data_IF_684929177488
#
_entry.id   IF_684929177488
#
_cell.length_a   1.000
_cell.length_b   1.000
_cell.length_c   1.000
_cell.angle_alpha   90.00
_cell.angle_beta   90.00
_cell.angle_gamma   90.00
#
_symmetry.space_group_name_H-M   'P 1'
#
loop_
_entity.id
_entity.type
_entity.pdbx_description
1 polymer ?
#
# COMPACT_ATOMS: atom_id res chain seq x y z
N UNK A 1 3.44 -19.31 21.83
CA UNK A 1 3.67 -19.11 20.26
C UNK A 1 4.39 -18.16 19.64
N UNK A 2 4.99 -18.40 18.12
CA UNK A 2 5.71 -16.76 17.83
C UNK A 2 5.15 -15.55 18.07
N UNK A 3 5.37 -14.49 19.10
CA UNK A 3 4.79 -13.77 19.12
C UNK A 3 4.72 -12.95 18.38
N UNK A 4 3.11 -12.22 18.29
CA UNK A 4 3.00 -11.59 17.06
C UNK A 4 3.52 -10.35 17.20
N UNK A 5 3.90 -9.40 16.27
CA UNK A 5 4.82 -8.08 16.63
C UNK A 5 3.50 -7.17 17.36
N UNK A 6 3.72 -6.70 19.11
CA UNK A 6 2.66 -6.09 19.06
C UNK A 6 3.57 -4.95 19.48
N UNK A 7 2.48 -3.55 19.42
CA UNK A 7 3.20 -2.26 19.69
C UNK A 7 2.43 -1.16 19.75
N UNK A 8 2.23 -0.01 19.79
CA UNK A 8 1.46 1.26 20.06
C UNK A 8 1.47 1.51 18.46
N UNK A 9 0.28 1.92 17.49
CA UNK A 9 0.23 1.95 16.06
C UNK A 9 0.18 0.95 15.19
N UNK A 10 0.64 0.02 15.17
CA UNK A 10 0.16 -1.45 14.72
C UNK A 10 -1.35 -1.52 14.18
N UNK A 11 -1.08 -0.72 13.19
CA UNK A 11 -2.52 -1.43 12.32
C UNK A 11 -2.69 -3.16 11.64
N UNK A 12 -4.30 -3.43 11.87
CA UNK A 12 -4.14 -4.77 11.51
C UNK A 12 -4.46 -4.29 9.68
N UNK A 13 -4.02 -5.05 8.70
CA UNK A 13 -4.54 -4.89 7.42
C UNK A 13 -5.54 -4.05 6.69
N UNK A 14 -7.04 -5.26 7.71
CA UNK A 14 -7.72 -4.42 7.05
C UNK A 14 -8.75 -3.17 7.84
N UNK A 15 -7.85 -2.40 9.16
CA UNK A 15 -8.43 -1.73 9.57
C UNK A 15 -7.64 -0.25 8.89
N UNK A 16 -6.18 -0.53 8.63
CA UNK A 16 -5.36 0.70 7.24
C UNK A 16 -6.01 0.57 5.79
N UNK A 17 -6.53 -0.30 5.89
CA UNK A 17 -6.97 -0.14 4.34
C UNK A 17 -8.29 0.74 4.34
N UNK A 18 -9.59 0.13 5.47
CA UNK A 18 -10.49 1.34 6.08
C UNK A 18 -9.78 2.58 6.03
N UNK A 19 -8.98 2.53 6.55
CA UNK A 19 -8.33 4.20 6.97
C UNK A 19 -7.83 4.91 5.58
N UNK A 20 -7.26 4.00 5.03
CA UNK A 20 -7.16 4.98 3.55
C UNK A 20 -7.65 5.23 2.35
N UNK A 21 -8.85 4.13 2.61
CA UNK A 21 -10.53 4.55 1.71
C UNK A 21 -11.06 5.09 2.16
N UNK A 22 -11.22 5.65 3.32
CA UNK A 22 -12.00 6.59 4.22
C UNK A 22 -11.37 8.13 3.59
N UNK A 23 -9.98 8.02 3.88
CA UNK A 23 -8.86 9.29 3.31
C UNK A 23 -9.04 9.92 1.90
N UNK A 24 -9.35 8.84 0.40
CA UNK A 24 -9.12 8.38 -0.69
C UNK A 24 -10.60 9.70 -0.96
N UNK A 25 -11.75 9.13 -0.59
CA UNK A 25 -12.97 9.68 -0.62
C UNK A 25 -13.19 11.02 0.01
N UNK A 26 -12.78 11.43 0.72
CA UNK A 26 -12.73 12.36 1.85
C UNK A 26 -11.88 13.64 0.65
N UNK A 27 -11.01 12.97 0.30
CA UNK A 27 -9.80 13.65 -0.71
C UNK A 27 -10.97 13.76 -2.23
N UNK A 28 -11.23 12.70 -2.79
CA UNK A 28 -12.54 12.62 -3.95
C UNK A 28 -13.07 13.50 -3.78
N UNK A 29 -13.99 13.95 -2.04
CA UNK A 29 -15.35 14.76 -2.52
C UNK A 29 -14.51 16.38 -2.11
N UNK A 30 -13.35 16.76 -1.38
CA UNK A 30 -12.96 17.79 -1.46
C UNK A 30 -12.67 18.25 -2.81
N UNK A 31 -11.95 17.62 -3.51
CA UNK A 31 -11.41 17.74 -5.16
C UNK A 31 -13.00 18.08 -6.00
N UNK A 32 -13.85 17.31 -5.49
CA UNK A 32 -15.15 17.48 -6.24
C UNK A 32 -15.85 18.92 -6.16
N UNK A 33 -15.76 19.38 -5.00
CA UNK A 33 -16.24 20.32 -4.19
C UNK A 33 -15.47 21.76 -4.73
N UNK A 34 -14.10 21.59 -4.53
CA UNK A 34 -13.50 22.93 -4.99
C UNK A 34 -13.72 23.04 -6.61
N UNK A 35 -13.75 21.79 -7.23
CA UNK A 35 -13.89 21.93 -9.02
C UNK A 35 -15.37 22.47 -8.95
N UNK A 36 -16.36 22.47 -8.17
CA UNK A 36 -17.55 23.46 -8.04
C UNK A 36 -17.53 24.07 -7.74
N UNK A 37 -16.77 24.79 -6.67
CA UNK A 37 -16.64 26.01 -6.61
C UNK A 37 -16.05 26.87 -7.22
N UNK A 38 -14.78 26.64 -7.79
CA UNK A 38 -14.28 27.30 -8.75
C UNK A 38 -15.08 27.65 -9.99
N UNK A 39 -15.50 26.35 -10.15
CA UNK A 39 -16.78 26.65 -11.81
C UNK A 39 -17.75 27.12 -11.32
N UNK A 40 -18.53 27.67 -9.84
CA UNK A 40 -19.19 28.77 -9.65
C UNK A 40 -18.71 30.11 -9.84
N UNK A 41 -17.85 30.43 -9.23
CA UNK A 41 -16.62 31.65 -9.07
C UNK A 41 -16.85 32.06 -10.64
N UNK A 42 -15.78 31.32 -11.55
CA UNK A 42 -15.95 31.75 -12.91
C UNK A 42 -17.14 31.82 -13.56
N UNK A 43 -18.30 31.48 -13.04
CA UNK A 43 -19.53 31.55 -13.62
C UNK A 43 -19.88 33.01 -13.29
N UNK A 44 -19.92 33.18 -12.08
CA UNK A 44 -19.54 34.65 -11.44
C UNK A 44 -18.64 35.93 -11.83
N UNK A 45 -17.88 35.21 -12.13
CA UNK A 45 -17.00 36.04 -13.07
C UNK A 45 -17.11 36.57 -14.17
N UNK A 46 -17.75 35.45 -15.16
CA UNK A 46 -18.28 35.91 -16.35
C UNK A 46 -19.51 36.86 -16.65
N UNK A 47 -20.35 37.21 -15.44
CA UNK A 47 -21.56 37.96 -14.85
C UNK A 47 -21.13 39.12 -14.42
N UNK A 48 -19.63 39.35 -13.81
CA UNK A 48 -19.39 40.60 -13.49
C UNK A 48 -18.38 40.78 -14.25
N UNK A 49 -18.77 41.38 -15.17
CA UNK A 49 -17.20 42.13 -15.98
C UNK A 49 -17.42 43.82 -15.57
N UNK A 50 -15.92 43.28 -14.94
CA UNK A 50 -15.17 44.27 -14.46
C UNK A 50 -14.65 44.08 -13.45
N UNK A 51 -12.88 43.77 -12.99
CA UNK A 51 -12.32 43.64 -11.76
C UNK A 51 -10.99 43.08 -12.60
N UNK A 52 -9.81 44.24 -12.51
CA UNK A 52 -8.44 43.76 -12.79
C UNK A 52 -8.02 43.15 -11.64
N UNK A 53 -6.75 42.09 -12.40
CA UNK A 53 -6.65 41.14 -11.49
C UNK A 53 -5.22 41.23 -10.28
N UNK A 54 -5.44 41.17 -9.01
CA UNK A 54 -4.91 41.95 -8.17
C UNK A 54 -3.41 41.00 -8.18
N UNK A 55 -2.33 41.74 -8.02
CA UNK A 55 -0.65 40.79 -8.05
C UNK A 55 -0.46 39.56 -7.17
N UNK A 56 -0.27 39.03 -7.22
CA UNK A 56 0.02 37.70 -6.44
C UNK A 56 1.16 37.90 -5.55
N UNK A 57 0.60 37.89 -4.06
CA UNK A 57 1.55 38.41 -2.79
C UNK A 57 2.33 36.81 -2.83
N UNK A 58 3.31 37.00 -2.59
CA UNK A 58 4.25 35.47 -2.20
C UNK A 58 3.95 35.40 -1.03
N UNK A 59 3.22 34.08 -0.73
CA UNK A 59 2.82 33.39 0.25
C UNK A 59 4.04 32.73 1.02
N UNK A 60 4.10 32.85 2.44
CA UNK A 60 5.13 32.61 2.98
C UNK A 60 5.27 31.12 3.09
N UNK A 61 6.50 30.44 3.12
CA UNK A 61 6.37 28.85 3.44
C UNK A 61 5.52 28.22 4.68
N UNK A 62 4.98 27.23 3.60
CA UNK A 62 3.50 26.88 4.30
C UNK A 62 4.13 25.62 5.26
N UNK A 63 4.25 25.51 6.61
CA UNK A 63 4.50 24.09 7.14
C UNK A 63 4.58 23.36 6.62
N UNK A 64 5.68 22.16 6.79
CA UNK A 64 5.51 20.98 6.27
C UNK A 64 4.10 19.84 7.07
N UNK A 65 3.15 19.44 6.04
CA UNK A 65 1.88 18.95 6.20
C UNK A 65 2.12 17.66 7.18
N UNK A 66 1.08 17.17 7.56
CA UNK A 66 1.37 16.34 9.03
C UNK A 66 1.93 14.75 8.55
N UNK A 67 2.73 14.02 9.16
CA UNK A 67 2.60 12.73 8.14
C UNK A 67 1.46 12.19 7.90
N UNK A 68 1.38 11.52 6.84
CA UNK A 68 0.04 10.44 5.93
C UNK A 68 -0.12 9.28 7.22
N UNK A 69 -1.32 8.87 6.78
CA UNK A 69 -1.64 7.56 7.89
C UNK A 69 -0.32 6.29 7.27
N UNK A 70 -0.10 6.65 6.05
CA UNK A 70 0.87 5.34 5.68
C UNK A 70 2.48 5.88 6.15
N UNK A 71 2.91 6.96 5.89
CA UNK A 71 4.66 7.02 6.63
C UNK A 71 4.23 6.62 7.81
N UNK A 72 3.22 7.25 8.78
CA UNK A 72 2.81 6.79 10.27
C UNK A 72 2.72 5.60 10.61
N UNK A 73 2.21 4.48 9.74
CA UNK A 73 2.07 2.99 9.68
C UNK A 73 3.19 2.26 9.41
N UNK A 74 4.09 2.85 8.24
CA UNK A 74 5.11 2.42 8.18
C UNK A 74 6.34 2.52 9.15
N UNK A 75 6.47 4.00 9.73
CA UNK A 75 7.24 4.08 10.64
C UNK A 75 7.04 3.18 11.98
N UNK A 76 5.90 3.63 12.57
CA UNK A 76 5.86 2.46 13.80
C UNK A 76 6.17 1.15 13.45
N UNK A 77 5.97 0.40 11.92
CA UNK A 77 6.43 -1.07 11.95
C UNK A 77 7.50 -1.17 12.09
N UNK A 78 8.98 0.02 11.19
CA UNK A 78 10.15 0.19 11.15
C UNK A 78 10.68 0.35 12.23
N UNK A 79 10.15 0.91 13.60
CA UNK A 79 10.43 1.12 14.57
C UNK A 79 10.63 -0.41 15.30
N UNK A 80 9.40 -0.86 15.37
CA UNK A 80 9.06 -2.14 16.07
C UNK A 80 9.85 -3.62 15.83
N UNK A 81 10.29 -3.52 14.25
CA UNK A 81 10.73 -4.31 13.54
C UNK A 81 12.54 -4.08 14.43
N UNK A 82 13.02 -2.84 14.24
CA UNK A 82 14.28 -2.56 14.49
C UNK A 82 14.65 -3.23 15.95
N UNK A 83 13.09 -2.44 17.04
CA UNK A 83 13.32 -3.01 18.45
C UNK A 83 13.33 -4.66 18.40
N UNK A 84 13.31 -5.14 17.97
CA UNK A 84 12.96 -6.50 17.78
C UNK A 84 14.45 -7.24 17.24
N UNK A 85 14.59 -6.92 16.42
CA UNK A 85 16.01 -7.22 15.82
C UNK A 85 16.93 -7.36 16.68
N UNK A 86 17.01 -6.01 17.47
CA UNK A 86 18.14 -5.58 18.55
C UNK A 86 17.95 -6.70 19.62
N UNK A 87 17.06 -6.69 19.93
CA UNK A 87 16.49 -7.78 21.27
C UNK A 87 16.64 -8.96 21.42
N UNK A 88 16.89 -9.27 20.12
CA UNK A 88 16.14 -11.21 20.02
C UNK A 88 17.63 -11.56 20.74
N UNK A 89 17.88 -12.31 21.76
CA UNK A 89 18.74 -13.33 22.37
C UNK A 89 19.13 -14.15 21.57
N UNK A 90 18.38 -14.99 20.50
CA UNK A 90 19.06 -16.04 19.83
C UNK A 90 18.81 -15.85 18.48
N UNK A 91 17.86 -15.08 18.37
CA UNK A 91 17.55 -14.27 17.10
C UNK A 91 17.03 -15.38 15.69
N UNK A 92 16.44 -16.90 15.78
CA UNK A 92 16.71 -17.81 14.99
C UNK A 92 15.26 -17.49 13.34
N UNK A 93 14.79 -17.17 14.58
CA UNK A 93 13.24 -16.62 13.96
C UNK A 93 13.06 -15.61 13.17
N UNK A 94 14.09 -14.61 14.10
CA UNK A 94 14.07 -12.84 13.39
C UNK A 94 14.59 -13.20 12.33
N UNK A 95 15.91 -14.14 12.13
CA UNK A 95 16.39 -14.11 10.74
C UNK A 95 15.73 -14.95 10.13
N UNK A 96 14.75 -16.22 10.34
CA UNK A 96 13.94 -16.38 9.30
C UNK A 96 12.74 -15.58 8.76
N UNK A 97 12.24 -14.76 9.37
CA UNK A 97 11.38 -14.17 9.15
C UNK A 97 11.90 -12.95 8.35
N UNK A 98 13.10 -12.45 8.57
CA UNK A 98 14.06 -11.66 7.56
C UNK A 98 14.27 -11.90 6.40
N UNK A 99 14.83 -13.68 6.23
CA UNK A 99 14.77 -13.95 4.52
C UNK A 99 13.73 -14.32 3.88
N UNK A 100 12.47 -14.81 4.51
CA UNK A 100 10.85 -14.63 4.11
C UNK A 100 10.64 -13.82 3.71
N UNK A 101 11.01 -12.47 4.42
CA UNK A 101 10.38 -11.03 4.51
C UNK A 101 11.08 -10.58 2.53
N UNK A 102 12.16 -11.11 2.69
CA UNK A 102 13.08 -10.64 1.59
C UNK A 102 13.01 -12.02 0.17
N UNK A 103 12.28 -12.76 0.56
CA UNK A 103 12.15 -13.80 -0.83
C UNK A 103 10.75 -13.25 -1.27
N UNK A 104 9.77 -13.14 -0.15
CA UNK A 104 8.56 -12.41 -0.78
C UNK A 104 8.54 -10.81 -0.77
N UNK A 105 9.42 -10.56 -1.27
CA UNK A 105 9.40 -8.80 -1.04
C UNK A 105 8.47 -7.86 -1.41
N UNK A 106 7.65 -7.05 -0.82
CA UNK A 106 6.65 -5.97 -1.50
C UNK A 106 7.72 -4.34 -1.02
N UNK A 107 7.14 -3.82 -2.40
CA UNK A 107 8.08 -2.48 -2.52
C UNK A 107 7.12 -1.57 -1.81
N UNK A 108 7.62 -0.83 -0.50
CA UNK A 108 6.56 0.17 0.41
C UNK A 108 7.05 1.55 -1.06
N UNK A 109 8.32 1.96 -1.62
CA UNK A 109 8.04 2.78 -3.00
C UNK A 109 6.76 2.56 -3.90
N UNK A 110 6.27 1.40 -4.02
CA UNK A 110 5.18 1.30 -5.13
C UNK A 110 3.79 1.73 -4.77
N UNK A 111 3.58 2.55 -3.81
CA UNK A 111 2.47 3.42 -3.34
C UNK A 111 1.70 3.35 -2.18
N UNK A 112 0.63 4.23 -2.00
CA UNK A 112 0.59 4.77 -0.34
C UNK A 112 -0.24 3.55 0.62
N UNK A 113 -1.07 2.93 -0.60
CA UNK A 113 -1.47 1.75 0.19
C UNK A 113 -0.80 0.38 0.28
N UNK A 114 0.22 -0.04 -0.36
CA UNK A 114 1.29 -1.18 0.14
C UNK A 114 2.34 -0.39 1.06
N UNK A 115 2.84 0.79 1.17
CA UNK A 115 3.13 1.48 1.83
C UNK A 115 2.58 0.95 3.42
N UNK A 116 1.14 1.62 3.76
CA UNK A 116 0.71 1.65 4.70
C UNK A 116 0.39 -0.18 5.41
N UNK A 117 0.28 -0.93 4.31
CA UNK A 117 -0.21 -2.28 5.31
C UNK A 117 1.28 -3.29 4.73
N UNK A 118 2.73 -3.09 4.07
CA UNK A 118 3.64 -3.63 4.11
C UNK A 118 4.42 -4.42 5.49
N UNK A 119 3.86 -3.27 6.37
CA UNK A 119 4.03 -4.15 8.07
C UNK A 119 3.45 -4.75 8.19
N UNK A 120 2.02 -4.79 8.37
CA UNK A 120 0.90 -5.70 8.77
C UNK A 120 0.93 -7.34 7.54
N UNK A 121 1.69 -7.03 6.76
CA UNK A 121 1.73 -8.17 5.55
C UNK A 121 2.82 -9.26 6.26
N UNK A 122 4.12 -9.23 6.91
CA UNK A 122 5.09 -9.75 7.28
C UNK A 122 4.27 -10.48 8.83
N UNK A 123 3.40 -9.25 9.71
CA UNK A 123 2.69 -9.99 10.97
C UNK A 123 1.61 -11.06 10.83
N UNK A 124 0.83 -10.98 9.52
CA UNK A 124 -0.03 -11.58 9.45
C UNK A 124 0.59 -12.60 8.08
N UNK A 125 1.27 -12.61 7.26
CA UNK A 125 0.99 -13.29 6.35
C UNK A 125 2.43 -14.44 6.59
N UNK A 126 3.80 -13.91 6.99
CA UNK A 126 4.94 -14.68 7.11
C UNK A 126 5.01 -15.46 8.29
N UNK A 127 5.35 -14.23 9.46
CA UNK A 127 5.71 -14.53 11.17
C UNK A 127 4.85 -16.02 11.47
N UNK A 128 3.60 -15.59 10.90
CA UNK A 128 2.89 -17.10 11.96
C UNK A 128 3.27 -18.29 11.13
N UNK A 129 3.66 -18.56 9.69
CA UNK A 129 3.85 -19.64 9.07
C UNK A 129 5.52 -20.05 8.84
N UNK A 130 6.45 -19.37 9.68
CA UNK A 130 7.71 -19.16 9.41
C UNK A 130 8.66 -20.10 9.87
N UNK A 131 8.03 -21.21 11.19
CA UNK A 131 7.92 -22.44 11.40
C UNK A 131 7.11 -23.83 11.24
N UNK A 132 6.27 -23.64 10.01
CA UNK A 132 5.07 -24.24 9.57
C UNK A 132 5.62 -24.66 8.22
N UNK A 133 4.63 -25.05 7.39
CA UNK A 133 4.48 -25.54 6.33
C UNK A 133 4.81 -24.25 4.65
N UNK A 134 5.61 -24.26 4.22
CA UNK A 134 5.91 -23.56 3.13
C UNK A 134 4.73 -23.41 2.27
N UNK A 135 3.84 -24.36 2.13
CA UNK A 135 2.57 -24.08 1.09
C UNK A 135 1.75 -23.36 2.01
N UNK A 136 1.68 -23.21 3.44
CA UNK A 136 0.48 -22.60 3.98
C UNK A 136 1.19 -20.72 4.17
N UNK A 137 2.56 -20.85 4.06
CA UNK A 137 3.06 -19.36 4.30
C UNK A 137 2.99 -18.59 2.54
N UNK A 138 3.05 -19.36 1.58
CA UNK A 138 2.75 -19.29 -0.04
C UNK A 138 1.55 -18.73 -0.13
N UNK A 139 0.51 -19.50 0.31
CA UNK A 139 -1.12 -19.03 0.31
C UNK A 139 -1.68 -17.73 1.10
N UNK A 140 -0.49 -17.88 1.94
CA UNK A 140 -0.91 -16.79 2.96
C UNK A 140 -0.31 -15.45 2.56
N UNK A 141 0.71 -15.63 1.52
CA UNK A 141 1.25 -14.34 1.23
C UNK A 141 0.78 -13.80 -0.41
N UNK A 142 0.35 -14.62 -0.89
CA UNK A 142 -0.28 -14.79 -2.46
C UNK A 142 -1.45 -13.99 -2.20
N UNK A 143 -2.45 -14.00 -1.51
CA UNK A 143 -3.39 -13.75 -1.28
C UNK A 143 -3.47 -12.74 -0.14
N UNK A 144 -2.45 -12.10 0.37
CA UNK A 144 -2.13 -10.84 1.80
C UNK A 144 -2.89 -9.67 -0.15
N UNK A 145 -3.46 -8.48 0.93
CA UNK A 145 -3.32 -7.50 -0.27
C UNK A 145 -2.24 -6.61 -0.57
N UNK A 146 -1.36 -6.72 0.41
CA UNK A 146 -0.29 -5.78 0.05
C UNK A 146 0.72 -6.65 -1.31
N UNK A 147 0.95 -8.10 -1.46
CA UNK A 147 1.01 -8.41 -2.52
C UNK A 147 0.56 -8.39 -3.52
N UNK A 148 -1.21 -8.51 -3.99
CA UNK A 148 -2.14 -8.30 -4.59
C UNK A 148 -1.99 -6.42 -5.38
N UNK A 149 -1.26 -5.90 -4.91
CA UNK A 149 -1.57 -4.77 -5.21
C UNK A 149 -0.03 -4.44 -5.24
N UNK A 150 0.74 -4.99 -5.10
CA UNK A 150 2.21 -4.87 -5.25
C UNK A 150 2.15 -5.82 -6.48
N UNK A 151 1.70 -6.28 -6.97
CA UNK A 151 2.20 -6.90 -8.96
C UNK A 151 0.98 -6.55 -9.60
N UNK A 152 -0.12 -5.92 -8.98
CA UNK A 152 -1.01 -5.04 -9.58
C UNK A 152 -2.06 -5.81 -10.02
N UNK A 153 -2.53 -7.17 -9.34
CA UNK A 153 -2.96 -8.36 -9.66
C UNK A 153 -4.51 -7.40 -9.32
N UNK A 154 -5.08 -6.85 -8.56
CA UNK A 154 -5.85 -5.88 -8.72
C UNK A 154 -6.66 -5.17 -9.90
N UNK A 155 -5.59 -4.65 -11.04
CA UNK A 155 -6.04 -4.52 -12.09
C UNK A 155 -6.42 -5.35 -13.33
N UNK A 156 -6.12 -7.13 -12.58
CA UNK A 156 -6.61 -7.99 -13.69
C UNK A 156 -7.98 -7.83 -14.42
N UNK A 157 -8.03 -8.07 -15.99
CA UNK A 157 -9.36 -7.35 -16.17
C UNK A 157 -9.39 -8.66 -17.32
N UNK A 158 -10.67 -9.96 -16.80
CA UNK A 158 -10.76 -11.08 -18.22
C UNK A 158 -11.39 -10.14 -19.02
N UNK A 159 -10.56 -11.06 -20.09
CA UNK A 159 -10.39 -10.20 -21.63
C UNK A 159 -11.91 -10.35 -22.22
N UNK A 160 -12.52 -11.43 -21.97
CA UNK A 160 -14.01 -11.89 -22.51
C UNK A 160 -15.32 -10.85 -21.70
N UNK A 161 -14.70 -9.90 -20.47
CA UNK A 161 -15.84 -9.47 -19.97
C UNK A 161 -15.48 -8.14 -20.80
N UNK A 162 -17.03 -7.28 -20.49
CA UNK A 162 -17.52 -6.02 -21.11
C UNK A 162 -16.37 -4.76 -20.68
N UNK A 163 -15.33 -4.87 -19.63
CA UNK A 163 -14.52 -4.04 -19.42
C UNK A 163 -13.46 -4.29 -20.25
N UNK A 164 -13.05 -5.30 -20.09
CA UNK A 164 -11.38 -6.03 -21.12
C UNK A 164 -11.57 -5.88 -22.96
N UNK A 165 -13.19 -5.76 -23.13
CA UNK A 165 -13.57 -5.67 -24.44
C UNK A 165 -13.63 -4.28 -25.04
N UNK A 166 -14.02 -3.58 -24.51
CA UNK A 166 -13.83 -1.76 -24.34
C UNK A 166 -12.43 -1.04 -23.96
N UNK A 167 -11.78 -2.00 -23.23
CA UNK A 167 -10.37 -1.17 -22.77
C UNK A 167 -9.75 -2.02 -24.10
N UNK A 168 -9.37 -2.92 -24.47
CA UNK A 168 -8.54 -3.82 -25.22
C UNK A 168 -7.39 -4.07 -24.38
N UNK A 169 -7.89 -4.79 -22.76
CA UNK A 169 -7.06 -5.24 -21.75
C UNK A 169 -7.09 -7.18 -21.30
N UNK A 170 -6.23 -7.49 -21.14
CA UNK A 170 -6.32 -8.73 -20.80
C UNK A 170 -6.04 -8.87 -18.94
N UNK A 171 -5.82 -10.34 -18.87
CA UNK A 171 -5.52 -10.26 -17.27
C UNK A 171 -3.83 -9.61 -17.13
N UNK A 172 -3.52 -9.69 -16.00
CA UNK A 172 -2.35 -9.19 -15.31
C UNK A 172 -1.61 -10.22 -14.93
N UNK A 173 -1.03 -10.76 -15.79
CA UNK A 173 -0.07 -12.40 -15.65
C UNK A 173 0.81 -12.43 -14.58
N UNK A 174 1.19 -10.65 -13.95
CA UNK A 174 2.49 -10.64 -13.21
C UNK A 174 2.56 -11.41 -11.88
N UNK A 175 1.28 -11.91 -11.11
CA UNK A 175 1.45 -12.56 -10.08
C UNK A 175 1.54 -13.91 -10.33
N UNK A 176 0.60 -14.18 -11.45
CA UNK A 176 0.98 -16.27 -11.82
C UNK A 176 2.37 -16.14 -12.14
N UNK A 177 3.17 -15.48 -12.63
CA UNK A 177 4.75 -15.24 -13.38
C UNK A 177 5.53 -15.40 -11.80
N UNK A 178 5.57 -14.41 -11.36
CA UNK A 178 6.30 -14.48 -9.87
C UNK A 178 6.26 -15.67 -8.62
N UNK A 179 4.74 -16.29 -9.03
CA UNK A 179 4.45 -17.36 -8.34
C UNK A 179 5.30 -18.03 -8.58
N UNK A 180 5.50 -18.48 -9.68
CA UNK A 180 6.06 -19.75 -10.77
C UNK A 180 7.62 -19.57 -10.44
N UNK A 181 8.05 -18.14 -11.08
CA UNK A 181 9.12 -18.15 -11.64
C UNK A 181 10.10 -17.85 -10.05
N UNK A 182 9.39 -17.03 -9.16
CA UNK A 182 10.30 -16.59 -8.54
C UNK A 182 10.31 -17.19 -6.79
N UNK A 183 8.53 -17.16 -6.57
CA UNK A 183 8.72 -17.39 -5.62
C UNK A 183 8.83 -19.09 -5.02
N UNK A 184 8.32 -20.69 -5.75
CA UNK A 184 8.56 -21.75 -6.09
C UNK A 184 9.24 -22.34 -6.43
N UNK A 185 10.02 -21.83 -8.00
CA UNK A 185 10.71 -22.00 -8.51
C UNK A 185 12.38 -21.56 -8.53
N UNK A 186 13.23 -21.86 -7.96
CA UNK A 186 14.56 -21.27 -7.35
C UNK A 186 15.08 -20.79 -8.61
N UNK A 187 16.71 -19.78 -8.15
CA UNK A 187 16.93 -19.28 -9.75
C UNK A 187 17.79 -20.35 -10.20
N UNK A 188 17.49 -21.07 -11.45
CA UNK A 188 17.78 -22.32 -12.31
C UNK A 188 16.62 -22.65 -12.73
N UNK A 189 15.03 -22.36 -12.32
CA UNK A 189 14.29 -23.42 -12.70
C UNK A 189 13.22 -23.65 -14.03
N UNK A 190 13.58 -22.49 -15.18
CA UNK A 190 13.37 -22.60 -16.59
C UNK A 190 14.58 -22.78 -17.32
#
# INVERSE_FOLDING_TARGET
>A
GIALLDGPGLGHTPGLLQALFEQQERKRQQRDGANRDKLAMALQMVESSGASPAEPQMAAPAAKPPPTIEQQAYRAEALVRFQRATSARAGFVERLVCFWSNHFCVSVAKGGFVRAIAGAYEREAIRPHVLGRFADMLAAVEQHPAMIFYLDNQQSIGPNSRAGQNRRRGLNENLAREILELHTLGVGGG
#
